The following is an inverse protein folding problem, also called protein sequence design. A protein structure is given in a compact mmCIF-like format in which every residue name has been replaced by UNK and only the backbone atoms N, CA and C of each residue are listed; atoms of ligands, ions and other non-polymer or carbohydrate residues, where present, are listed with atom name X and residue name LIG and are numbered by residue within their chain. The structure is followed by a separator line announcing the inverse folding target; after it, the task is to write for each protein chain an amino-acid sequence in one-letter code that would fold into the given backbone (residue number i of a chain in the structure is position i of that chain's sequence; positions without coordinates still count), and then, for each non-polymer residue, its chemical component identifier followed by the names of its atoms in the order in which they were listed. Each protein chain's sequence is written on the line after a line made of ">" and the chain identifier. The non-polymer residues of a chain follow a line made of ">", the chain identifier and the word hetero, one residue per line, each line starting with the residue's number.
data_IF_259722718649
#
_entry.id   IF_259722718649
#
_cell.length_a   1.000
_cell.length_b   1.000
_cell.length_c   1.000
_cell.angle_alpha   90.00
_cell.angle_beta   90.00
_cell.angle_gamma   90.00
#
_symmetry.space_group_name_H-M   'P 1'
#
loop_
_entity.id
_entity.type
_entity.pdbx_description
1 polymer ?
#
# COMPACT_ATOMS: atom_id res chain seq x y z
N UNK A 1 0.63 -43.77 17.74
CA UNK A 1 1.64 -42.37 17.82
C UNK A 1 0.36 -41.54 17.16
N UNK A 2 -0.20 -40.70 18.01
CA UNK A 2 -0.98 -39.53 17.40
C UNK A 2 0.22 -38.53 17.02
N UNK A 3 -0.04 -38.30 15.67
CA UNK A 3 0.47 -37.38 15.16
C UNK A 3 0.08 -35.64 15.81
N UNK A 4 1.65 -35.21 16.09
CA UNK A 4 1.54 -33.97 16.64
C UNK A 4 1.01 -32.81 15.45
N UNK A 5 -0.38 -32.67 15.79
CA UNK A 5 -1.17 -32.06 14.49
C UNK A 5 -0.78 -30.26 15.14
N UNK A 6 0.91 -29.65 14.40
CA UNK A 6 0.76 -28.78 14.09
C UNK A 6 0.33 -28.06 13.25
N UNK A 7 -0.49 -27.23 13.77
CA UNK A 7 -1.46 -25.91 12.83
C UNK A 7 -0.17 -25.25 12.16
N UNK A 8 -0.29 -24.98 11.00
CA UNK A 8 1.19 -23.77 10.28
C UNK A 8 0.31 -22.61 10.66
N UNK A 9 0.72 -22.02 11.59
CA UNK A 9 0.72 -20.32 11.95
C UNK A 9 0.88 -19.37 11.22
N UNK A 10 2.48 -19.80 10.76
CA UNK A 10 3.32 -18.98 9.80
C UNK A 10 2.68 -18.95 8.45
N UNK A 11 2.27 -20.25 7.70
CA UNK A 11 1.81 -19.66 6.60
C UNK A 11 0.36 -19.07 6.95
N UNK A 12 -0.75 -18.82 7.78
CA UNK A 12 -1.34 -18.22 7.91
C UNK A 12 -1.61 -17.13 7.85
N UNK A 13 0.03 -16.44 8.77
CA UNK A 13 0.51 -15.32 8.74
C UNK A 13 0.86 -14.73 7.32
N UNK A 14 1.88 -15.20 6.98
CA UNK A 14 2.23 -15.18 5.49
C UNK A 14 1.10 -14.63 4.36
N UNK A 15 0.02 -15.59 4.35
CA UNK A 15 -1.22 -15.11 4.05
C UNK A 15 -2.28 -13.94 4.18
N UNK A 16 -1.65 -13.63 5.84
CA UNK A 16 -2.53 -12.50 6.19
C UNK A 16 -1.81 -11.42 5.59
N UNK A 17 -0.72 -11.48 5.71
CA UNK A 17 0.24 -10.50 5.45
C UNK A 17 0.76 -10.18 3.97
N UNK A 18 0.36 -10.98 3.08
CA UNK A 18 -0.17 -10.92 1.71
C UNK A 18 -1.01 -10.06 1.11
N UNK A 19 -2.10 -10.50 2.05
CA UNK A 19 -3.82 -9.25 1.54
C UNK A 19 -2.84 -7.64 2.32
N UNK A 20 -2.71 -7.75 3.59
CA UNK A 20 -2.04 -6.71 3.73
C UNK A 20 -0.90 -5.69 2.97
N UNK A 21 -0.28 -6.25 2.56
CA UNK A 21 0.65 -5.46 1.26
C UNK A 21 -0.24 -5.58 0.40
N UNK A 22 -0.80 -6.42 -0.78
CA UNK A 22 -1.81 -6.18 -1.87
C UNK A 22 -2.46 -4.81 -1.03
N UNK A 23 -3.55 -4.38 -0.11
CA UNK A 23 -4.21 -3.66 0.49
C UNK A 23 -2.62 -2.34 0.47
N UNK A 24 -2.24 -2.35 1.27
CA UNK A 24 -0.60 -0.90 0.74
C UNK A 24 -0.29 -0.48 -0.30
N UNK A 25 -0.29 -1.29 -1.65
CA UNK A 25 -0.22 -1.25 -2.80
C UNK A 25 -1.34 -0.62 -3.42
N UNK A 26 -2.67 -1.19 -3.27
CA UNK A 26 -3.14 -0.49 -3.52
C UNK A 26 -3.66 1.18 -2.99
N UNK A 27 -4.05 1.36 -1.55
CA UNK A 27 -3.72 2.59 -0.59
C UNK A 27 -2.62 3.93 -1.34
N UNK A 28 -1.22 2.70 -2.06
CA UNK A 28 -0.04 3.63 -2.56
C UNK A 28 -0.18 4.51 -3.90
N UNK A 29 -1.13 3.33 -4.63
CA UNK A 29 -1.39 3.80 -6.02
C UNK A 29 -2.87 5.12 -6.18
N UNK A 30 -3.40 4.68 -4.92
CA UNK A 30 -4.41 5.59 -4.73
C UNK A 30 -4.02 7.28 -4.45
N UNK A 31 -4.46 8.32 -5.64
CA UNK A 31 -3.73 9.59 -5.46
C UNK A 31 -4.93 10.41 -4.94
N UNK A 32 -4.23 10.42 -3.09
CA UNK A 32 -5.26 11.82 -2.48
C UNK A 32 -5.65 13.02 -2.93
N UNK A 33 -4.45 13.32 -4.15
CA UNK A 33 -4.07 14.81 -4.07
C UNK A 33 -3.31 14.95 -3.03
N UNK A 34 -2.43 14.51 -2.13
CA UNK A 34 -1.61 14.98 -1.36
C UNK A 34 -0.27 14.34 -2.23
N UNK A 35 1.22 15.26 -1.96
CA UNK A 35 2.58 14.87 -2.06
C UNK A 35 2.56 13.73 -1.79
N UNK A 36 3.07 12.78 -2.74
CA UNK A 36 3.92 11.49 -2.13
C UNK A 36 4.93 11.32 -3.64
N UNK A 37 6.36 10.77 -2.88
CA UNK A 37 7.30 10.38 -3.55
C UNK A 37 6.77 8.98 -4.85
N UNK A 38 5.78 8.46 -4.67
CA UNK A 38 5.74 7.04 -5.08
C UNK A 38 4.78 7.84 -6.21
N UNK A 39 4.00 8.52 -6.35
CA UNK A 39 3.65 9.39 -7.73
C UNK A 39 4.66 9.22 -8.34
N UNK A 40 6.29 9.26 -8.44
CA UNK A 40 7.16 9.76 -9.27
C UNK A 40 7.58 8.12 -9.68
N UNK A 41 7.70 7.44 -9.04
CA UNK A 41 7.88 5.60 -9.03
C UNK A 41 8.20 5.38 -10.51
N UNK A 42 7.12 5.45 -11.26
CA UNK A 42 6.72 5.06 -12.60
C UNK A 42 7.09 5.89 -13.82
N UNK A 43 7.87 7.42 -13.05
CA UNK A 43 7.97 8.21 -14.11
C UNK A 43 10.12 7.87 -14.60
N UNK A 44 10.49 7.20 -16.20
CA UNK A 44 11.70 7.35 -16.32
C UNK A 44 12.05 8.78 -17.36
N UNK A 45 13.41 8.79 -16.91
CA UNK A 45 14.61 9.96 -17.21
C UNK A 45 15.32 9.69 -18.41
N UNK A 46 15.33 10.15 -18.98
CA UNK A 46 16.84 9.66 -20.67
C UNK A 46 17.68 10.10 -20.33
N UNK A 47 18.74 9.77 -19.34
CA UNK A 47 19.76 10.23 -18.75
C UNK A 47 21.00 9.08 -19.42
N UNK A 48 21.69 9.98 -20.12
CA UNK A 48 22.80 9.46 -21.21
C UNK A 48 22.67 7.85 -22.04
N UNK A 49 21.31 8.47 -22.58
CA UNK A 49 20.92 7.71 -23.68
C UNK A 49 20.28 6.45 -23.82
N UNK A 50 19.68 5.96 -21.82
CA UNK A 50 19.06 5.21 -21.36
C UNK A 50 18.02 5.46 -20.69
N UNK A 51 16.75 4.79 -20.78
CA UNK A 51 15.83 5.48 -19.69
C UNK A 51 16.10 4.75 -18.13
N UNK A 52 15.98 5.73 -17.21
CA UNK A 52 16.45 5.60 -16.42
C UNK A 52 15.54 5.78 -15.02
N UNK A 53 15.30 5.18 -13.86
CA UNK A 53 14.03 5.53 -13.27
C UNK A 53 14.50 7.01 -12.52
N UNK A 54 13.54 8.24 -12.01
CA UNK A 54 14.33 9.18 -11.81
C UNK A 54 14.75 9.01 -10.31
N UNK A 55 14.43 8.02 -9.74
CA UNK A 55 15.24 8.08 -7.88
C UNK A 55 16.50 8.15 -8.11
N UNK A 56 17.07 7.43 -9.14
CA UNK A 56 18.55 7.57 -9.65
C UNK A 56 19.22 8.84 -10.35
N UNK A 57 18.33 9.58 -11.04
CA UNK A 57 18.59 10.71 -11.10
C UNK A 57 18.72 12.26 -10.14
N UNK A 58 17.88 12.19 -8.96
CA UNK A 58 18.02 12.74 -7.93
C UNK A 58 16.87 12.51 -6.67
N UNK A 59 17.20 12.97 -6.01
CA UNK A 59 16.35 13.00 -4.70
C UNK A 59 15.10 13.15 -4.53
N UNK A 60 13.98 12.79 -4.27
CA UNK A 60 12.57 13.47 -4.24
C UNK A 60 12.36 13.85 -2.60
N UNK A 61 11.81 14.89 -2.41
CA UNK A 61 11.38 15.23 -0.88
C UNK A 61 9.64 15.89 -1.32
N UNK A 62 9.10 15.50 0.01
CA UNK A 62 8.07 16.60 0.33
C UNK A 62 7.96 17.18 1.01
N UNK A 63 8.04 18.25 1.25
CA UNK A 63 8.54 19.55 2.20
C UNK A 63 7.36 19.78 2.34
N UNK A 64 6.19 19.71 1.64
CA UNK A 64 5.12 19.84 2.33
C UNK A 64 3.41 19.15 1.39
N UNK A 65 2.65 18.68 2.09
CA UNK A 65 1.51 17.87 1.45
C UNK A 65 0.99 18.19 0.16
N UNK A 66 1.17 19.75 -0.72
CA UNK A 66 0.72 19.87 -1.77
C UNK A 66 2.14 20.23 -2.68
N UNK A 67 2.88 19.90 -2.19
CA UNK A 67 4.07 20.25 -3.05
C UNK A 67 5.88 19.18 -3.08
N UNK A 68 5.57 18.21 -3.81
CA UNK A 68 6.96 17.60 -3.82
C UNK A 68 7.96 18.05 -4.68
N UNK A 69 9.25 18.23 -4.77
CA UNK A 69 10.48 18.69 -4.72
C UNK A 69 11.20 17.85 -5.16
N UNK A 70 11.77 17.80 -6.59
CA UNK A 70 12.60 16.64 -7.10
C UNK A 70 14.42 17.32 -6.80
N UNK A 71 15.34 17.33 -5.89
CA UNK A 71 16.56 18.10 -6.10
C UNK A 71 17.42 17.09 -7.40
N UNK A 72 17.30 17.63 -8.51
CA UNK A 72 18.38 16.63 -9.69
C UNK A 72 19.99 17.21 -9.54
N UNK A 73 20.59 16.23 -9.26
CA UNK A 73 22.03 15.86 -8.90
C UNK A 73 23.17 16.49 -9.99
N UNK A 74 22.73 16.07 -11.01
CA UNK A 74 23.25 16.85 -13.07
C UNK A 74 22.35 17.88 -13.18
N UNK A 75 22.92 19.51 -13.28
CA UNK A 75 21.93 20.39 -13.95
C UNK A 75 21.57 19.91 -15.17
N UNK A 76 22.40 19.38 -15.78
CA UNK A 76 22.27 19.29 -17.12
C UNK A 76 20.84 18.36 -17.47
N UNK A 77 20.78 17.55 -16.36
CA UNK A 77 19.60 16.40 -16.48
C UNK A 77 18.51 17.49 -16.44
N UNK A 78 18.44 18.39 -15.71
CA UNK A 78 16.77 19.00 -15.46
C UNK A 78 15.89 19.35 -16.00
N UNK A 79 16.56 19.73 -17.34
CA UNK A 79 15.52 19.75 -18.39
C UNK A 79 14.90 18.32 -19.11
N UNK A 80 15.24 17.33 -18.98
CA UNK A 80 15.23 16.29 -19.48
C UNK A 80 14.36 15.28 -18.46
N UNK A 81 14.46 15.79 -17.25
CA UNK A 81 13.38 15.50 -15.81
C UNK A 81 12.03 16.07 -16.12
N UNK A 82 12.06 18.00 -16.50
CA UNK A 82 11.20 18.29 -16.10
C UNK A 82 10.49 17.49 -17.66
N UNK A 83 11.17 17.52 -18.63
CA UNK A 83 10.20 17.27 -20.24
C UNK A 83 9.36 15.39 -19.59
N UNK A 84 10.61 14.26 -18.54
CA UNK A 84 9.85 12.75 -18.41
C UNK A 84 8.46 13.30 -17.27
N UNK A 85 8.71 14.37 -16.25
CA UNK A 85 7.05 14.62 -15.54
C UNK A 85 5.97 14.99 -16.20
N UNK A 86 6.70 15.53 -17.38
CA UNK A 86 5.71 16.41 -17.91
C UNK A 86 4.42 15.50 -18.87
N UNK A 87 5.52 14.53 -19.60
CA UNK A 87 5.25 12.91 -20.60
C UNK A 87 4.43 12.16 -19.32
N UNK A 88 5.11 11.70 -18.37
CA UNK A 88 4.56 11.06 -17.41
C UNK A 88 3.23 10.94 -17.62
N UNK A 89 2.17 11.63 -17.82
CA UNK A 89 0.62 11.69 -17.73
C UNK A 89 -0.16 11.84 -16.64
N UNK A 90 1.15 12.61 -15.46
CA UNK A 90 1.03 13.05 -14.32
C UNK A 90 -0.22 14.03 -14.28
N UNK A 91 -0.23 14.99 -15.25
CA UNK A 91 -0.93 16.27 -15.38
C UNK A 91 -1.01 17.39 -14.76
N UNK A 92 0.82 17.30 -14.10
CA UNK A 92 1.14 18.38 -12.99
C UNK A 92 2.09 19.07 -13.87
N UNK A 93 2.09 20.57 -13.34
CA UNK A 93 3.19 21.30 -14.53
C UNK A 93 4.33 21.65 -13.59
N UNK A 94 5.71 21.28 -13.84
CA UNK A 94 6.75 20.97 -13.05
C UNK A 94 7.28 22.61 -13.08
N UNK A 95 7.78 23.25 -12.04
CA UNK A 95 8.06 24.22 -11.72
C UNK A 95 9.90 24.64 -11.59
N UNK A 96 10.66 24.88 -12.33
CA UNK A 96 11.89 24.62 -12.52
C UNK A 96 12.70 26.04 -11.57
N UNK A 97 13.11 25.41 -10.53
CA UNK A 97 14.47 26.86 -9.57
C UNK A 97 16.02 25.88 -9.69
N UNK A 98 16.61 26.07 -10.69
CA UNK A 98 18.28 25.67 -10.67
C UNK A 98 18.10 24.35 -10.49
N UNK A 99 18.43 23.54 -9.72
CA UNK A 99 18.84 21.98 -9.52
C UNK A 99 17.53 21.21 -8.89
N UNK A 100 16.34 22.51 -8.28
CA UNK A 100 15.02 21.49 -7.62
C UNK A 100 14.14 22.09 -8.78
N UNK A 101 13.74 21.02 -8.81
CA UNK A 101 12.38 20.73 -9.67
C UNK A 101 11.23 21.04 -8.64
N UNK A 102 10.31 21.53 -8.59
CA UNK A 102 8.74 21.89 -7.95
C UNK A 102 7.62 21.48 -8.44
N UNK A 103 6.60 20.43 -7.85
CA UNK A 103 5.99 20.01 -8.67
C UNK A 103 4.48 20.62 -7.90
N UNK A 104 3.54 21.37 -7.51
CA UNK A 104 2.76 21.66 -7.27
C UNK A 104 1.09 20.75 -7.34
N UNK A 105 0.90 20.31 -6.25
CA UNK A 105 -0.47 19.02 -6.90
C UNK A 105 -1.48 19.85 -6.88
N UNK A 106 -2.65 20.01 -7.44
CA UNK A 106 -3.94 20.90 -7.90
C UNK A 106 -4.95 19.96 -6.70
N UNK A 107 -5.38 20.91 -6.30
CA UNK A 107 -6.68 20.82 -4.98
C UNK A 107 -7.62 19.48 -5.63
N UNK A 108 -8.34 18.54 -5.23
CA UNK A 108 -9.11 17.68 -5.70
C UNK A 108 -10.43 17.86 -4.97
N UNK A 109 -11.41 18.39 -5.94
CA UNK A 109 -12.30 18.78 -5.74
C UNK A 109 -13.57 18.02 -4.83
N UNK A 110 -14.44 18.22 -4.04
CA UNK A 110 -15.17 17.40 -2.86
C UNK A 110 -15.71 16.34 -3.67
N UNK A 111 -16.27 16.22 -4.36
CA UNK A 111 -16.65 14.89 -5.25
C UNK A 111 -15.92 13.70 -5.54
N UNK A 112 -14.36 14.17 -6.22
CA UNK A 112 -13.40 13.22 -6.10
C UNK A 112 -12.79 12.62 -5.38
N UNK A 113 -12.70 13.32 -3.66
CA UNK A 113 -12.30 13.05 -2.58
C UNK A 113 -13.61 12.11 -1.83
N UNK A 114 -14.64 11.96 -2.33
CA UNK A 114 -15.59 11.27 -1.56
C UNK A 114 -15.96 9.87 -3.01
N UNK A 115 -15.46 9.83 -3.86
CA UNK A 115 -15.04 8.99 -4.75
C UNK A 115 -13.78 7.73 -4.21
N UNK A 116 -12.27 8.61 -4.30
CA UNK A 116 -11.31 8.03 -3.57
C UNK A 116 -11.54 7.51 -2.16
N UNK A 117 -12.14 8.22 -0.86
CA UNK A 117 -12.97 7.62 0.16
C UNK A 117 -13.68 6.10 0.48
N UNK A 118 -14.43 6.35 -0.92
CA UNK A 118 -15.81 4.88 -1.69
C UNK A 118 -14.20 4.11 -1.81
N UNK A 119 -13.33 4.30 -2.98
CA UNK A 119 -12.65 2.91 -3.35
C UNK A 119 -11.85 2.88 -2.13
N UNK A 120 -11.33 3.38 -1.22
CA UNK A 120 -10.00 3.21 -0.41
C UNK A 120 -11.20 1.95 0.32
N UNK A 121 -12.45 2.61 0.63
CA UNK A 121 -13.16 1.38 1.69
C UNK A 121 -13.51 0.35 0.69
N UNK A 122 -13.31 -0.06 -0.39
CA UNK A 122 -13.85 -1.10 -1.05
C UNK A 122 -12.18 -1.81 -1.49
N UNK A 123 -11.34 -1.47 -1.22
CA UNK A 123 -10.30 -1.99 -0.78
C UNK A 123 -9.79 -2.80 0.53
N UNK A 124 -10.16 -1.63 1.13
CA UNK A 124 -9.89 -2.47 2.61
C UNK A 124 -11.08 -3.38 3.34
N UNK A 125 -12.62 -3.97 2.53
CA UNK A 125 -13.06 -5.10 2.31
C UNK A 125 -12.73 -6.11 1.23
N UNK A 126 -11.56 -5.29 0.40
CA UNK A 126 -11.31 -6.80 -0.48
C UNK A 126 -9.63 -7.67 0.45
N UNK A 127 -9.39 -6.53 1.12
CA UNK A 127 -8.41 -7.08 2.32
C UNK A 127 -9.07 -8.13 3.21
N UNK A 128 -10.07 -7.46 3.79
CA UNK A 128 -11.37 -8.37 5.02
C UNK A 128 -11.36 -9.77 4.65
N UNK A 129 -12.36 -9.49 3.40
CA UNK A 129 -12.83 -10.79 2.52
C UNK A 129 -11.27 -11.86 2.39
N UNK A 130 -10.30 -11.37 2.40
CA UNK A 130 -9.09 -12.29 1.98
C UNK A 130 -8.93 -13.14 3.34
N UNK A 131 -8.63 -12.16 4.17
CA UNK A 131 -8.32 -12.41 6.12
C UNK A 131 -9.51 -13.50 6.32
N UNK A 132 -10.77 -13.04 5.93
CA UNK A 132 -11.87 -13.99 6.50
C UNK A 132 -11.56 -15.29 5.46
N UNK A 133 -11.44 -15.45 4.68
CA UNK A 133 -11.00 -16.85 4.29
C UNK A 133 -9.79 -17.59 4.42
N UNK A 134 -8.63 -16.91 4.84
CA UNK A 134 -7.40 -17.67 5.41
C UNK A 134 -8.26 -18.06 6.63
N UNK A 135 -8.82 -17.43 7.75
CA UNK A 135 -9.42 -17.26 8.66
C UNK A 135 -9.77 -18.93 8.50
N UNK A 136 -10.77 -19.22 7.55
CA UNK A 136 -11.78 -20.03 7.20
C UNK A 136 -11.27 -21.36 6.88
N UNK A 137 -10.40 -21.38 6.08
CA UNK A 137 -9.33 -22.20 6.00
C UNK A 137 -8.04 -23.04 7.33
N UNK A 138 -7.89 -22.25 8.07
CA UNK A 138 -7.04 -22.36 9.14
C UNK A 138 -8.44 -23.33 10.29
N UNK A 139 -9.49 -22.96 10.21
CA UNK A 139 -10.49 -23.14 10.77
C UNK A 139 -11.07 -25.42 10.37
N UNK A 140 -11.04 -24.94 8.30
CA UNK A 140 -11.67 -26.22 7.84
C UNK A 140 -10.04 -27.23 8.41
N UNK A 141 -8.78 -26.75 8.62
CA UNK A 141 -7.91 -27.64 8.86
C UNK A 141 -7.98 -27.87 10.15
N UNK A 142 -8.26 -27.32 11.30
CA UNK A 142 -8.43 -27.64 12.90
C UNK A 142 -9.72 -28.52 13.06
N UNK A 143 -10.61 -28.42 12.06
CA UNK A 143 -12.19 -29.44 11.81
C UNK A 143 -11.31 -30.76 11.75
N UNK A 144 -10.71 -30.64 10.63
CA UNK A 144 -9.90 -31.91 9.82
C UNK A 144 -9.15 -33.11 10.73
N UNK A 145 -8.48 -32.13 11.67
CA UNK A 145 -7.65 -32.65 12.86
C UNK A 145 -8.28 -33.21 13.75
N UNK A 146 -9.41 -32.42 14.19
CA UNK A 146 -10.26 -32.95 15.27
C UNK A 146 -10.72 -34.07 14.76
N UNK A 147 -11.11 -34.69 13.66
CA UNK A 147 -11.71 -35.89 12.86
C UNK A 147 -10.57 -36.77 12.61
N UNK A 148 -9.48 -36.61 12.78
CA UNK A 148 -8.14 -37.35 13.00
C UNK A 148 -7.51 -37.41 14.33
N UNK A 149 -8.03 -37.06 15.41
CA UNK A 149 -8.18 -37.61 16.94
C UNK A 149 -7.37 -36.18 17.80
N UNK A 150 -7.00 -34.86 17.31
CA UNK A 150 -7.07 -34.48 18.18
C UNK A 150 -7.79 -34.26 19.23
N UNK A 151 -7.51 -33.62 20.50
CA UNK A 151 -8.08 -33.31 21.88
C UNK A 151 -8.65 -32.05 21.43
N UNK A 152 -9.70 -31.90 22.50
CA UNK A 152 -11.19 -30.72 22.18
C UNK A 152 -9.98 -29.62 23.20
N UNK A 153 -9.30 -29.83 24.02
CA UNK A 153 -8.20 -28.74 24.34
C UNK A 153 -7.16 -28.13 23.55
N UNK A 154 -7.17 -28.84 22.86
CA UNK A 154 -5.61 -28.76 20.98
C UNK A 154 -6.60 -27.80 20.24
N UNK A 155 -7.90 -28.52 20.01
CA UNK A 155 -8.59 -27.42 19.03
C UNK A 155 -9.11 -26.67 19.61
N UNK A 156 -9.47 -25.93 20.67
CA UNK A 156 -10.15 -24.74 21.32
C UNK A 156 -8.39 -23.97 21.51
N UNK A 157 -7.83 -24.29 21.64
CA UNK A 157 -5.92 -23.33 21.42
C UNK A 157 -5.81 -23.18 20.17
N UNK A 158 -6.27 -23.65 19.26
CA UNK A 158 -5.64 -23.15 17.84
C UNK A 158 -7.03 -22.88 17.34
N UNK A 159 -8.51 -22.69 17.89
CA UNK A 159 -9.65 -21.58 17.01
C UNK A 159 -9.07 -20.70 17.72
N UNK A 160 -8.77 -20.44 19.03
CA UNK A 160 -8.57 -19.15 19.72
C UNK A 160 -7.17 -18.61 19.45
N UNK A 161 -5.59 -18.95 18.73
CA UNK A 161 -5.35 -18.82 17.72
C UNK A 161 -5.30 -18.18 17.06
N UNK A 162 -5.97 -18.78 16.03
CA UNK A 162 -6.52 -18.50 14.65
C UNK A 162 -7.38 -16.87 14.25
N UNK A 163 -8.24 -17.03 15.51
CA UNK A 163 -9.24 -15.80 15.88
C UNK A 163 -8.38 -14.76 16.44
N UNK A 164 -7.55 -14.60 17.58
CA UNK A 164 -6.61 -13.44 18.20
C UNK A 164 -5.45 -13.23 16.55
N UNK A 165 -5.04 -14.10 15.79
CA UNK A 165 -4.55 -13.72 14.98
C UNK A 165 -5.45 -12.64 13.42
N UNK A 166 -6.58 -13.83 13.41
CA UNK A 166 -7.48 -12.64 12.49
C UNK A 166 -7.82 -11.57 12.80
N UNK A 167 -8.27 -11.45 13.91
CA UNK A 167 -8.76 -10.11 14.86
C UNK A 167 -7.81 -9.00 14.89
N UNK A 168 -6.15 -9.31 14.91
CA UNK A 168 -5.17 -8.43 14.97
C UNK A 168 -5.19 -7.67 13.62
N UNK A 169 -5.48 -9.10 12.19
CA UNK A 169 -4.95 -8.03 11.02
C UNK A 169 -6.60 -7.36 10.74
N UNK A 170 -7.57 -7.77 11.02
CA UNK A 170 -8.72 -6.61 10.95
C UNK A 170 -8.55 -5.73 11.81
N UNK A 171 -8.33 -5.43 12.71
CA UNK A 171 -7.55 -4.08 13.50
C UNK A 171 -6.65 -3.17 12.36
N UNK A 172 -5.44 -3.46 12.08
CA UNK A 172 -4.68 -3.52 11.25
C UNK A 172 -5.16 -3.04 10.21
N UNK A 173 -6.31 -3.66 9.31
CA UNK A 173 -7.03 -3.17 8.16
C UNK A 173 -7.60 -2.02 8.94
N UNK A 174 -8.82 -2.13 9.51
CA UNK A 174 -9.31 -1.01 9.79
C UNK A 174 -8.57 0.29 10.02
N UNK A 175 -7.68 0.33 10.87
CA UNK A 175 -6.97 1.55 11.09
C UNK A 175 -5.73 1.79 10.05
N UNK A 176 -5.64 1.10 8.81
CA UNK A 176 -4.87 1.66 7.68
C UNK A 176 -6.01 2.50 6.74
N UNK A 177 -7.09 2.01 6.73
CA UNK A 177 -8.64 2.39 6.53
C UNK A 177 -9.07 4.09 7.00
N UNK A 178 -8.86 4.11 8.51
CA UNK A 178 -9.19 5.32 8.77
C UNK A 178 -8.03 6.42 8.18
N UNK A 179 -6.74 5.74 8.82
CA UNK A 179 -5.71 6.70 8.42
C UNK A 179 -5.82 7.67 6.79
N UNK A 180 -5.85 6.54 6.19
CA UNK A 180 -6.11 6.81 4.77
C UNK A 180 -7.37 7.49 4.32
N UNK A 181 -8.29 7.09 4.88
CA UNK A 181 -9.51 8.11 4.82
C UNK A 181 -9.55 10.19 5.56
N UNK A 182 -9.03 9.78 6.65
CA UNK A 182 -8.39 11.17 7.44
C UNK A 182 -7.54 11.46 6.13
N UNK A 183 -6.92 10.70 6.01
CA UNK A 183 -5.73 12.21 4.71
C UNK A 183 -6.37 12.27 3.50
N UNK A 184 -7.60 11.62 3.01
CA UNK A 184 -8.46 12.18 1.80
C UNK A 184 -9.02 13.01 1.99
N UNK A 185 -9.48 13.15 3.84
CA UNK A 185 -10.17 14.25 4.17
C UNK A 185 -10.00 15.19 4.96
N UNK A 186 -8.71 15.11 5.47
CA UNK A 186 -7.83 16.15 5.71
C UNK A 186 -6.96 17.29 4.80
N UNK A 187 -7.84 18.44 4.01
CA UNK A 187 -7.38 19.68 3.98
C UNK A 187 -8.48 20.76 3.97
#
# INVERSE_FOLDING_TARGET
>A
MADDFELDTNDLQRRMDGAMTSLKTEFASLRTGRASASMLEPVQVEAYGQMTPINQVGTVNVPEPRMVTINVWDKSMVNKVEKAIRESGLGINPQMNGTIIMLPIPELNEERRKELGKVAGQYAEHARVAIRNVRRDGMDQIKKAKSDGMSEDDQKFWETEVQELTNRYIAAVDEALEAKQAEIMQV
#
